data_IF_876516965558
#
_entry.id   IF_876516965558
#
_cell.length_a   1.000
_cell.length_b   1.000
_cell.length_c   1.000
_cell.angle_alpha   90.00
_cell.angle_beta   90.00
_cell.angle_gamma   90.00
#
_symmetry.space_group_name_H-M   'P 1'
#
loop_
_entity.id
_entity.type
_entity.pdbx_description
1 polymer ?
#
# COMPACT_ATOMS: atom_id res chain seq x y z
N UNK A 1 10.89 -9.34 -12.89
CA UNK A 1 9.72 -9.16 -12.03
C UNK A 1 10.58 -8.84 -10.79
N UNK A 2 10.34 -7.55 -10.14
CA UNK A 2 10.76 -7.07 -8.96
C UNK A 2 10.55 -8.37 -7.47
N UNK A 3 11.36 -8.29 -7.45
CA UNK A 3 11.31 -9.70 -5.37
C UNK A 3 10.57 -9.31 -4.86
N UNK A 4 10.17 -7.51 -4.21
CA UNK A 4 9.36 -7.46 -3.86
C UNK A 4 8.73 -6.25 -3.86
N UNK A 5 7.76 -5.50 -2.86
CA UNK A 5 6.98 -5.05 -3.10
C UNK A 5 7.21 -4.20 -1.74
N UNK A 6 7.68 -2.59 -1.85
CA UNK A 6 8.20 -1.85 -0.84
C UNK A 6 7.06 -0.96 -0.25
N UNK A 7 7.94 -0.34 0.83
CA UNK A 7 6.94 1.12 1.49
C UNK A 7 8.29 1.83 1.72
N UNK A 8 7.79 3.17 2.15
CA UNK A 8 8.50 4.12 2.82
C UNK A 8 9.52 3.48 4.37
N UNK A 9 10.93 3.64 4.60
CA UNK A 9 11.71 3.42 5.92
C UNK A 9 10.44 3.91 6.87
N UNK A 10 10.42 5.07 7.28
CA UNK A 10 9.47 6.21 7.73
C UNK A 10 8.58 5.15 8.47
N UNK A 11 7.37 4.88 6.88
CA UNK A 11 6.10 4.61 7.79
C UNK A 11 6.83 2.92 8.44
N UNK A 12 7.17 2.39 7.27
CA UNK A 12 7.64 0.84 7.94
C UNK A 12 8.39 0.60 9.27
N UNK A 13 8.96 2.03 9.91
CA UNK A 13 9.43 2.04 11.28
C UNK A 13 8.89 2.39 12.05
N UNK A 14 7.25 3.52 11.86
CA UNK A 14 6.66 4.19 12.36
C UNK A 14 4.92 3.47 11.85
N UNK A 15 4.27 4.11 11.07
CA UNK A 15 2.76 3.48 11.55
C UNK A 15 3.00 2.27 11.32
N UNK A 16 3.40 1.31 10.52
CA UNK A 16 3.59 0.10 10.52
C UNK A 16 3.37 -0.68 11.38
N UNK A 17 5.27 0.10 11.91
CA UNK A 17 5.20 -1.11 13.63
C UNK A 17 4.06 -0.85 14.57
N UNK A 18 3.99 0.32 14.62
CA UNK A 18 2.87 1.08 15.37
C UNK A 18 1.32 0.17 15.43
N UNK A 19 0.76 0.15 14.18
CA UNK A 19 -0.27 -0.55 14.20
C UNK A 19 0.13 -2.45 14.28
N UNK A 20 0.97 -2.96 13.82
CA UNK A 20 1.63 -4.14 14.35
C UNK A 20 1.47 -4.21 16.03
N UNK A 21 2.16 -3.25 16.66
CA UNK A 21 2.42 -3.42 18.19
C UNK A 21 0.68 -3.51 18.73
N UNK A 22 -0.40 -2.41 18.11
CA UNK A 22 -1.61 -2.39 18.92
C UNK A 22 -2.64 -3.67 18.72
N UNK A 23 -2.05 -4.32 17.33
CA UNK A 23 -3.00 -5.63 17.17
C UNK A 23 -4.36 -4.82 16.47
N UNK A 24 -3.92 -3.91 15.79
CA UNK A 24 -4.85 -3.09 14.83
C UNK A 24 -5.97 -4.00 13.99
N UNK A 25 -7.33 -4.51 13.62
CA UNK A 25 -7.75 -5.47 12.82
C UNK A 25 -7.20 -6.72 13.02
N UNK A 26 -6.55 -7.10 13.91
CA UNK A 26 -5.76 -8.49 14.30
C UNK A 26 -4.72 -8.50 13.42
N UNK A 27 -4.51 -7.56 12.95
CA UNK A 27 -3.00 -7.76 12.16
C UNK A 27 -2.05 -8.26 12.86
N UNK A 28 -1.32 -8.86 12.21
CA UNK A 28 0.34 -9.70 12.68
C UNK A 28 1.00 -9.82 11.45
N UNK A 29 1.93 -8.88 11.67
CA UNK A 29 2.91 -8.99 10.60
C UNK A 29 4.48 -9.27 10.64
N UNK A 30 4.04 -10.36 11.14
CA UNK A 30 5.28 -11.63 10.63
C UNK A 30 4.25 -12.60 10.07
N UNK A 31 3.02 -12.38 9.47
CA UNK A 31 2.65 -13.06 8.55
C UNK A 31 2.43 -12.07 7.40
N UNK A 32 2.84 -12.78 5.69
CA UNK A 32 2.34 -12.14 4.90
C UNK A 32 1.05 -11.81 4.35
N UNK A 33 -0.33 -12.59 4.64
CA UNK A 33 -1.54 -12.06 5.04
C UNK A 33 -1.40 -11.08 4.78
N UNK A 34 -1.50 -10.71 6.49
CA UNK A 34 -1.53 -9.73 7.31
C UNK A 34 -0.92 -8.26 6.51
N UNK A 35 0.43 -8.39 6.13
CA UNK A 35 0.92 -7.18 5.43
C UNK A 35 0.48 -6.87 4.32
N UNK A 36 -0.18 -7.85 3.30
CA UNK A 36 -0.87 -7.97 2.21
C UNK A 36 -1.93 -6.84 2.50
N UNK A 37 -2.83 -7.39 3.18
CA UNK A 37 -4.22 -6.42 3.92
C UNK A 37 -3.68 -4.93 4.02
N UNK A 38 -2.91 -5.15 5.16
CA UNK A 38 -2.23 -3.74 5.30
C UNK A 38 -1.88 -2.91 4.13
N UNK A 39 -1.13 -3.43 3.05
CA UNK A 39 -0.62 -2.51 1.90
C UNK A 39 -2.04 -1.95 1.24
N UNK A 40 -3.25 -3.41 0.96
CA UNK A 40 -4.05 -2.71 0.20
C UNK A 40 -4.82 -1.95 0.59
N UNK A 41 -4.75 -1.73 2.12
CA UNK A 41 -6.07 -0.57 2.94
C UNK A 41 -5.18 0.64 2.50
N UNK A 42 -3.65 0.43 2.65
CA UNK A 42 -3.25 1.89 2.17
C UNK A 42 -3.43 2.19 0.62
N UNK A 43 -3.48 1.33 0.30
CA UNK A 43 -3.23 1.54 -1.64
C UNK A 43 -4.68 2.39 -1.74
N UNK A 44 -5.77 1.80 -1.07
CA UNK A 44 -7.33 2.11 -1.32
C UNK A 44 -7.20 3.16 -1.04
N UNK A 45 -6.66 4.12 0.36
CA UNK A 45 -6.35 4.92 1.14
C UNK A 45 -6.18 5.85 -0.07
N UNK A 46 -5.02 5.78 -0.36
CA UNK A 46 -4.35 6.47 -0.99
C UNK A 46 -4.74 7.38 -2.89
N UNK A 47 -5.42 5.99 -3.20
CA UNK A 47 -6.31 6.25 -4.66
C UNK A 47 -7.45 7.25 -4.48
N UNK A 48 -8.12 6.96 -2.87
CA UNK A 48 -9.21 7.93 -2.32
C UNK A 48 -8.51 9.15 -2.30
N UNK A 49 -7.02 9.42 -1.57
CA UNK A 49 -6.79 10.92 -2.22
C UNK A 49 -6.34 11.44 -3.44
N UNK A 50 -6.51 10.17 -4.57
CA UNK A 50 -6.17 10.78 -5.86
C UNK A 50 -4.54 11.15 -5.87
N UNK A 51 -3.85 10.89 -5.43
CA UNK A 51 -2.35 11.54 -5.68
C UNK A 51 -1.22 10.12 -5.31
N UNK A 52 -0.10 10.21 -6.12
CA UNK A 52 0.55 9.34 -5.68
C UNK A 52 1.83 10.12 -5.03
N UNK A 53 2.86 9.34 -4.15
CA UNK A 53 3.81 9.86 -3.79
C UNK A 53 5.42 9.09 -4.02
N UNK A 54 6.20 9.54 -3.84
CA UNK A 54 7.75 8.58 -4.29
C UNK A 54 8.09 8.15 -3.05
N UNK A 55 8.95 6.80 -2.90
CA UNK A 55 8.81 6.05 -1.68
C UNK A 55 10.51 7.17 -1.00
N UNK A 56 10.33 6.93 0.32
CA UNK A 56 11.63 7.84 0.78
C UNK A 56 12.38 6.50 1.21
N UNK A 57 13.64 5.85 0.73
CA UNK A 57 14.63 5.21 1.67
C UNK A 57 13.48 3.92 1.45
N UNK A 58 13.25 3.12 0.33
CA UNK A 58 12.10 1.76 0.33
C UNK A 58 12.58 0.72 1.34
N UNK A 59 11.51 -0.01 1.53
CA UNK A 59 12.63 -1.10 2.35
C UNK A 59 11.03 -2.20 1.75
N UNK A 60 11.31 -3.80 1.79
CA UNK A 60 10.10 -4.99 1.30
C UNK A 60 9.42 -5.06 2.43
N UNK A 61 8.22 -4.95 2.01
CA UNK A 61 7.19 -5.47 2.93
C UNK A 61 6.76 -6.73 2.49
N UNK A 62 6.30 -6.92 1.51
CA UNK A 62 5.50 -7.99 0.48
C UNK A 62 6.55 -8.80 -0.20
N UNK A 63 6.80 -10.25 -0.20
CA UNK A 63 7.41 -10.59 -1.63
C UNK A 63 6.01 -10.93 -2.85
N UNK A 64 7.03 -10.99 -3.99
CA UNK A 64 6.44 -10.67 -4.87
C UNK A 64 5.66 -12.49 -5.60
N UNK A 65 6.50 -13.25 -4.93
CA UNK A 65 6.32 -14.78 -4.98
C UNK A 65 5.45 -15.47 -3.90
N UNK A 66 4.98 -14.40 -3.16
CA UNK A 66 4.04 -15.24 -2.11
C UNK A 66 2.54 -14.99 -2.93
N UNK A 67 1.49 -16.57 -2.41
CA UNK A 67 0.57 -17.21 -2.70
C UNK A 67 -0.93 -16.00 -2.54
N UNK A 68 -0.45 -15.13 -1.54
CA UNK A 68 -1.66 -14.06 -0.75
C UNK A 68 -1.91 -12.83 -1.61
N UNK A 69 -0.43 -12.43 -2.16
CA UNK A 69 -0.10 -11.40 -3.39
C UNK A 69 -0.97 -11.46 -4.79
N UNK A 70 -0.61 -12.73 -5.05
CA UNK A 70 -0.84 -12.99 -6.77
C UNK A 70 -2.09 -12.69 -7.12
N UNK A 71 -3.28 -12.88 -6.11
CA UNK A 71 -4.40 -12.60 -6.80
C UNK A 71 -4.59 -11.33 -7.10
N UNK A 72 -4.03 -10.20 -6.16
CA UNK A 72 -4.19 -9.03 -6.51
C UNK A 72 -3.46 -8.55 -7.89
N UNK A 73 -3.00 -9.27 -8.13
CA UNK A 73 -1.73 -8.69 -9.71
C UNK A 73 -2.84 -7.67 -10.85
N UNK A 74 -3.96 -8.66 -10.91
CA UNK A 74 -5.17 -8.29 -11.66
C UNK A 74 -5.99 -6.71 -11.22
N UNK A 75 -5.75 -6.62 -9.90
CA UNK A 75 -6.24 -5.28 -9.39
C UNK A 75 -5.17 -4.35 -9.68
N UNK A 76 -3.76 -4.48 -9.34
CA UNK A 76 -2.69 -3.37 -9.71
C UNK A 76 -2.87 -3.01 -11.18
N UNK A 77 -3.03 -4.33 -11.70
CA UNK A 77 -3.32 -3.93 -13.19
C UNK A 77 -4.44 -3.09 -14.06
N UNK A 78 -5.60 -3.46 -13.20
CA UNK A 78 -6.25 -2.30 -13.98
C UNK A 78 -6.36 -1.16 -12.76
N UNK A 79 -5.33 -0.78 -11.74
CA UNK A 79 -5.28 0.63 -11.34
C UNK A 79 -4.08 1.01 -12.29
N UNK A 80 -3.44 0.07 -12.43
CA UNK A 80 -2.33 1.05 -13.66
C UNK A 80 -3.50 1.43 -14.64
N UNK A 81 -4.02 0.55 -15.51
CA UNK A 81 -4.93 1.07 -16.71
C UNK A 81 -5.11 2.31 -16.32
N UNK A 82 -6.34 2.12 -15.53
CA UNK A 82 -7.23 3.87 -15.31
C UNK A 82 -5.70 5.18 -14.55
N UNK A 83 -5.07 4.78 -14.05
CA UNK A 83 -4.44 5.95 -13.90
C UNK A 83 -3.60 6.51 -14.71
N UNK A 84 -2.55 5.22 -15.46
CA UNK A 84 -1.90 5.76 -16.76
C UNK A 84 -2.29 5.63 -18.12
N UNK A 85 -2.90 4.38 -18.66
CA UNK A 85 -3.11 4.15 -19.65
C UNK A 85 -4.40 4.48 -20.35
N UNK A 86 -5.13 5.13 -19.62
CA UNK A 86 -6.55 6.25 -19.97
C UNK A 86 -6.03 7.09 -20.20
N UNK A 87 -4.91 7.79 -19.46
CA UNK A 87 -4.42 9.13 -19.98
C UNK A 87 -3.28 9.20 -21.29
N UNK A 88 -2.61 7.75 -21.09
CA UNK A 88 -1.52 7.97 -22.06
C UNK A 88 -1.40 5.97 -22.82
N UNK A 89 -1.96 6.35 -24.13
CA UNK A 89 -2.47 4.53 -24.25
C UNK A 89 -0.72 4.47 -25.02
N UNK A 90 -0.18 5.20 -25.17
CA UNK A 90 1.58 5.00 -25.59
C UNK A 90 2.34 3.98 -24.33
N UNK A 91 1.83 4.01 -23.09
CA UNK A 91 2.28 3.24 -21.65
C UNK A 91 1.64 1.77 -21.94
N UNK A 92 0.76 1.75 -22.56
CA UNK A 92 0.44 0.01 -23.11
C UNK A 92 1.33 -0.99 -22.68
N UNK A 93 2.48 -1.09 -23.27
CA UNK A 93 3.58 -1.59 -23.24
C UNK A 93 4.21 -2.11 -21.79
N UNK A 94 4.16 -0.98 -21.16
CA UNK A 94 4.19 -1.30 -19.76
C UNK A 94 3.73 -1.69 -18.68
N UNK A 95 2.15 -2.45 -19.24
CA UNK A 95 1.51 -3.21 -18.50
C UNK A 95 1.80 -4.85 -18.81
N UNK A 96 2.52 -4.83 -19.45
CA UNK A 96 3.60 -6.12 -19.94
C UNK A 96 4.62 -6.03 -18.78
N UNK A 97 4.65 -4.99 -18.09
CA UNK A 97 6.29 -5.05 -17.40
C UNK A 97 5.28 -4.72 -16.40
N UNK A 98 5.39 -5.98 -15.58
CA UNK A 98 4.39 -5.88 -13.97
C UNK A 98 5.07 -5.15 -12.67
N UNK A 99 6.69 -4.56 -13.25
CA UNK A 99 7.20 -3.38 -12.33
C UNK A 99 6.82 -2.30 -12.37
N UNK A 100 6.26 -1.88 -13.81
CA UNK A 100 6.00 -0.70 -13.51
C UNK A 100 4.53 -0.40 -12.76
N UNK A 101 3.64 -1.81 -13.10
CA UNK A 101 2.63 -1.64 -12.50
C UNK A 101 3.00 -1.51 -10.82
N UNK A 102 3.94 -2.55 -10.21
CA UNK A 102 3.98 -2.33 -8.94
C UNK A 102 4.52 -1.01 -8.33
N UNK A 103 5.51 -0.22 -9.39
CA UNK A 103 5.83 0.86 -8.99
C UNK A 103 4.67 1.52 -8.83
N UNK A 104 3.85 1.93 -9.39
CA UNK A 104 2.94 3.12 -9.30
C UNK A 104 1.90 2.81 -8.34
N UNK A 105 1.57 1.23 -7.86
CA UNK A 105 0.48 1.26 -6.84
C UNK A 105 1.66 1.21 -5.53
N UNK A 106 2.85 0.82 -5.29
CA UNK A 106 3.53 1.11 -4.24
C UNK A 106 3.50 2.93 -3.96
N UNK A 107 3.69 3.51 -4.83
CA UNK A 107 3.40 5.21 -4.43
C UNK A 107 2.02 5.86 -4.06
N UNK A 108 0.85 5.13 -4.67
CA UNK A 108 -0.38 5.11 -4.24
C UNK A 108 -0.55 4.69 -2.68
N UNK A 109 0.17 3.85 -2.91
CA UNK A 109 0.13 2.93 -1.09
C UNK A 109 1.12 4.02 -0.10
N UNK A 110 2.16 4.70 -0.88
CA UNK A 110 3.09 5.44 0.09
C UNK A 110 2.37 6.61 0.82
N UNK A 111 1.42 7.29 -0.19
CA UNK A 111 0.02 8.24 -0.18
C UNK A 111 -1.02 7.65 0.67
N UNK A 112 -1.11 6.79 0.77
CA UNK A 112 -1.99 6.17 1.80
C UNK A 112 -1.48 5.87 3.05
N UNK A 113 -0.22 5.39 3.25
CA UNK A 113 0.57 5.39 4.44
C UNK A 113 0.50 6.84 5.41
N UNK A 114 0.79 7.36 4.47
CA UNK A 114 0.78 8.86 5.28
C UNK A 114 -0.51 9.37 5.51
N UNK A 115 -1.49 9.13 4.96
CA UNK A 115 -2.81 9.38 5.56
C UNK A 115 -2.96 8.42 6.82
N UNK A 116 -2.41 7.07 7.03
CA UNK A 116 -2.76 6.65 8.10
C UNK A 116 -1.91 7.49 9.48
N UNK A 117 -0.43 7.34 9.54
CA UNK A 117 0.17 8.51 9.96
C UNK A 117 -0.26 9.74 10.82
N UNK A 118 -0.96 10.25 9.68
CA UNK A 118 -1.12 11.44 10.27
C UNK A 118 -2.67 11.24 11.22
N UNK A 119 -3.70 10.19 11.03
CA UNK A 119 -4.61 10.08 11.18
C UNK A 119 -4.67 9.87 12.92
N UNK A 120 -3.47 8.92 12.80
CA UNK A 120 -3.36 7.68 13.98
C UNK A 120 -2.56 9.22 15.05
N UNK A 121 -1.73 10.15 14.61
CA UNK A 121 -1.49 11.23 15.30
C UNK A 121 -2.26 12.52 15.78
N UNK A 122 -3.89 12.35 14.89
CA UNK A 122 -5.06 13.28 15.52
C UNK A 122 -5.43 12.30 16.47
N UNK A 123 -5.96 11.22 16.25
CA UNK A 123 -6.17 10.12 17.21
C UNK A 123 -5.24 8.94 17.75
N UNK A 124 -4.65 9.49 18.97
CA UNK A 124 -3.79 8.77 19.53
C UNK A 124 -4.69 7.64 20.44
N UNK A 125 -5.57 7.92 20.71
CA UNK A 125 -6.31 6.75 21.47
C UNK A 125 -7.31 5.83 20.92
N UNK A 126 -6.52 4.77 20.47
CA UNK A 126 -7.18 3.66 20.36
C UNK A 126 -8.63 3.39 19.17
N UNK A 127 -9.77 4.15 20.68
CA UNK A 127 -10.93 4.02 20.33
C UNK A 127 -11.04 4.79 19.02
N UNK A 128 -10.94 5.72 19.22
CA UNK A 128 -11.17 7.22 18.72
C UNK A 128 -10.51 6.53 17.16
N UNK A 129 -9.32 6.35 17.02
CA UNK A 129 -8.96 5.65 15.27
C UNK A 129 -9.76 4.67 14.86
N UNK A 130 -10.05 3.51 15.82
CA UNK A 130 -11.10 2.76 15.74
C UNK A 130 -11.86 2.80 14.67
N UNK A 131 -13.02 4.08 15.45
CA UNK A 131 -13.70 4.46 14.93
C UNK A 131 -13.29 5.19 13.42
N UNK A 132 -12.65 5.90 13.26
CA UNK A 132 -13.10 6.86 12.19
C UNK A 132 -12.31 5.56 11.38
N UNK A 133 -11.56 4.76 11.38
CA UNK A 133 -11.29 3.65 10.26
C UNK A 133 -12.75 2.73 9.59
N UNK A 134 -13.61 2.30 11.02
CA UNK A 134 -14.31 1.71 10.45
C UNK A 134 -15.38 2.96 9.87
N UNK A 135 -15.41 4.15 9.96
CA UNK A 135 -16.86 4.73 8.97
C UNK A 135 -16.58 5.44 8.17
#
# INVERSE_FOLDING_TARGET
>A
MKSTINVSSQYLDGIIQELDNSKYFLLNLSTETSRTDLFNFALALGLKEGVSTSLNSSRALIRTSNEDVKPYFFVYKSIYYDKVLSLDESKIDDITDIDSVFDLVEKYANTGFGVLARIRKEFPEDELFTKWLLN
#
